data_IF_767228925310
#
_entry.id   IF_767228925310
#
_cell.length_a   1.000
_cell.length_b   1.000
_cell.length_c   1.000
_cell.angle_alpha   90.00
_cell.angle_beta   90.00
_cell.angle_gamma   90.00
#
_symmetry.space_group_name_H-M   'P 1'
#
loop_
_entity.id
_entity.type
_entity.pdbx_description
1 polymer ?
#
# COMPACT_ATOMS: atom_id res chain seq x y z
N UNK A 1 -15.12 -12.39 10.25
CA UNK A 1 -14.09 -11.38 10.58
C UNK A 1 -13.65 -11.11 9.16
N UNK A 2 -13.04 -9.64 9.17
CA UNK A 2 -12.27 -9.32 8.60
C UNK A 2 -11.22 -9.57 8.05
N UNK A 3 -10.85 -9.95 6.99
CA UNK A 3 -9.29 -9.97 6.80
C UNK A 3 -8.74 -8.73 6.33
N UNK A 4 -6.81 -8.49 6.76
CA UNK A 4 -6.52 -7.70 6.49
C UNK A 4 -5.38 -7.90 5.82
N UNK A 5 -4.99 -6.99 4.40
CA UNK A 5 -4.26 -7.45 3.92
C UNK A 5 -3.04 -6.36 3.79
N UNK A 6 -1.67 -6.77 3.92
CA UNK A 6 -0.44 -5.75 3.71
C UNK A 6 -0.18 -5.71 2.77
N UNK A 7 0.27 -4.39 2.11
CA UNK A 7 1.02 -3.86 0.94
C UNK A 7 2.24 -3.05 0.89
N UNK A 8 2.77 -3.52 0.57
CA UNK A 8 3.78 -3.25 0.44
C UNK A 8 4.60 -2.51 -0.95
N UNK A 9 4.90 -1.53 -1.46
CA UNK A 9 5.31 -0.49 -2.69
C UNK A 9 6.76 -0.08 -2.76
N UNK A 10 7.30 -0.30 -3.71
CA UNK A 10 9.01 0.07 -3.78
C UNK A 10 8.53 0.46 -5.17
N UNK A 11 9.07 2.08 -5.32
CA UNK A 11 8.92 3.09 -6.15
C UNK A 11 10.77 3.34 -6.72
N UNK A 12 10.56 2.65 -8.09
CA UNK A 12 11.52 2.74 -8.67
C UNK A 12 11.75 3.56 -10.19
N UNK A 13 12.64 4.90 -9.95
CA UNK A 13 12.87 5.79 -10.67
C UNK A 13 13.59 7.01 -10.47
N UNK A 14 13.34 8.01 -11.46
CA UNK A 14 14.22 9.33 -10.67
C UNK A 14 13.75 10.15 -9.48
N UNK A 15 14.65 10.50 -8.16
CA UNK A 15 14.53 10.86 -7.21
C UNK A 15 13.05 12.27 -7.39
N UNK A 16 13.38 12.97 -7.91
CA UNK A 16 12.65 13.99 -8.21
C UNK A 16 11.21 13.54 -8.86
N UNK A 17 11.26 12.62 -9.41
CA UNK A 17 9.29 11.74 -10.41
C UNK A 17 9.16 11.04 -9.19
N UNK A 18 9.84 9.93 -8.35
CA UNK A 18 9.73 9.69 -6.49
C UNK A 18 8.56 11.11 -5.61
N UNK A 19 9.58 11.82 -5.86
CA UNK A 19 9.32 12.74 -4.82
C UNK A 19 8.14 13.70 -5.43
N UNK A 20 7.73 13.48 -6.20
CA UNK A 20 6.55 14.74 -6.85
C UNK A 20 5.32 13.28 -7.03
N UNK A 21 5.26 12.59 -7.25
CA UNK A 21 4.28 11.31 -6.96
C UNK A 21 3.93 10.98 -5.45
N UNK A 22 5.11 10.99 -4.60
CA UNK A 22 4.73 10.75 -2.88
C UNK A 22 3.73 12.55 -2.53
N UNK A 23 3.99 13.97 -3.04
CA UNK A 23 3.23 14.83 -2.56
C UNK A 23 2.05 14.94 -3.29
N UNK A 24 1.58 14.27 -4.16
CA UNK A 24 0.52 13.87 -4.78
C UNK A 24 -0.30 12.95 -4.23
N UNK A 25 -0.06 12.01 -3.39
CA UNK A 25 -0.80 10.87 -3.28
C UNK A 25 -1.47 11.30 -1.64
N UNK A 26 -0.99 11.88 -0.53
CA UNK A 26 -0.59 12.03 0.58
C UNK A 26 -1.91 12.95 0.61
N UNK A 27 -2.58 12.78 2.41
CA UNK A 27 -3.21 14.17 2.72
C UNK A 27 -2.50 15.00 3.72
N UNK A 28 -2.73 15.88 3.99
CA UNK A 28 -2.52 16.79 5.18
C UNK A 28 -1.60 16.42 6.16
N UNK A 29 -1.86 15.13 6.55
CA UNK A 29 -1.00 14.25 7.50
C UNK A 29 0.01 13.19 6.98
N UNK A 30 0.56 13.49 5.76
CA UNK A 30 1.40 12.86 5.05
C UNK A 30 1.11 11.34 4.99
N UNK A 31 -0.33 11.18 5.39
CA UNK A 31 -0.71 9.77 5.14
C UNK A 31 -1.65 9.33 3.87
N UNK A 32 -1.33 8.25 3.29
CA UNK A 32 -1.75 7.59 1.88
C UNK A 32 -3.31 7.46 1.69
N UNK A 33 -3.60 8.00 0.92
CA UNK A 33 -5.42 8.96 0.53
C UNK A 33 -5.47 8.44 -0.83
N UNK A 34 -6.14 6.94 -1.39
CA UNK A 34 -6.65 6.30 -1.84
C UNK A 34 -7.78 7.69 -3.42
N UNK A 35 -8.19 8.90 -2.41
CA UNK A 35 -8.91 9.44 -2.90
C UNK A 35 -8.60 11.10 -3.64
N UNK A 36 -7.09 10.63 -3.10
CA UNK A 36 -5.91 11.50 -4.21
C UNK A 36 -5.70 10.82 -5.64
N UNK A 37 -5.97 9.67 -5.57
CA UNK A 37 -5.71 8.70 -6.97
C UNK A 37 -6.69 8.09 -7.78
N UNK A 38 -7.55 7.33 -7.12
CA UNK A 38 -9.25 7.15 -7.40
C UNK A 38 -9.92 8.04 -6.76
N UNK A 39 -10.80 9.29 -7.12
CA UNK A 39 -11.71 9.57 -6.64
C UNK A 39 -13.19 9.27 -6.16
N UNK A 40 -13.58 8.83 -4.82
CA UNK A 40 -14.80 8.74 -4.32
C UNK A 40 -15.54 9.85 -4.37
N UNK A 41 -16.83 9.87 -5.48
CA UNK A 41 -17.64 10.85 -5.95
C UNK A 41 -18.23 11.83 -4.69
N UNK A 42 -18.34 12.91 -4.65
CA UNK A 42 -18.80 13.53 -3.68
C UNK A 42 -20.17 12.99 -3.13
N UNK A 43 -20.88 12.75 -3.97
CA UNK A 43 -22.24 12.25 -3.73
C UNK A 43 -22.00 10.83 -3.07
N UNK A 44 -21.24 10.35 -2.50
CA UNK A 44 -21.10 9.33 -2.02
C UNK A 44 -20.41 9.56 -0.35
N UNK A 45 -20.29 10.79 -0.49
CA UNK A 45 -19.58 10.91 1.14
C UNK A 45 -20.35 11.34 2.23
N UNK A 46 -21.61 11.42 1.59
CA UNK A 46 -22.75 11.53 2.86
C UNK A 46 -23.71 10.18 2.79
N UNK A 47 -22.87 9.91 1.76
CA UNK A 47 -24.16 8.23 1.57
C UNK A 47 -24.19 7.41 2.48
N UNK A 48 -25.12 6.21 2.49
CA UNK A 48 -24.71 4.89 3.67
C UNK A 48 -24.04 4.33 3.64
N UNK A 49 -22.90 3.46 4.80
CA UNK A 49 -21.72 3.22 4.58
C UNK A 49 -22.10 1.61 3.43
N UNK A 50 -23.01 1.35 3.18
CA UNK A 50 -23.13 0.02 2.25
C UNK A 50 -22.38 0.82 0.62
N UNK A 51 -23.40 1.50 0.53
CA UNK A 51 -23.06 2.16 -1.22
C UNK A 51 -21.36 2.55 -1.29
N UNK A 52 -21.23 3.05 -0.24
CA UNK A 52 -19.55 3.59 -0.16
C UNK A 52 -18.97 2.70 -0.14
N UNK A 53 -19.02 0.83 1.03
CA UNK A 53 -18.47 -0.13 0.62
C UNK A 53 -18.36 -0.59 -0.32
N UNK A 54 -19.58 -0.51 -1.48
CA UNK A 54 -19.64 -1.21 -2.61
C UNK A 54 -18.97 -0.56 -3.90
N UNK A 55 -18.74 0.77 -3.35
CA UNK A 55 -17.79 1.91 -4.34
C UNK A 55 -16.27 1.19 -4.22
N UNK A 56 -15.89 1.45 -2.86
CA UNK A 56 -14.58 0.50 -2.64
C UNK A 56 -14.03 -0.45 -3.48
N UNK A 57 -14.55 -1.23 -3.25
CA UNK A 57 -14.88 -2.80 -3.68
C UNK A 57 -14.30 -2.56 -5.06
N UNK A 58 -15.44 -2.08 -5.84
CA UNK A 58 -15.78 -2.19 -7.25
C UNK A 58 -13.96 -0.94 -7.43
N UNK A 59 -13.83 -0.10 -7.18
CA UNK A 59 -13.00 1.32 -7.97
C UNK A 59 -11.59 0.83 -6.83
N UNK A 60 -11.43 0.42 -5.98
CA UNK A 60 -10.20 0.39 -5.29
C UNK A 60 -9.61 -0.81 -5.56
N UNK A 61 -10.46 -1.79 -5.08
CA UNK A 61 -10.36 -3.14 -5.10
C UNK A 61 -10.68 -3.68 -3.14
N UNK A 62 -10.46 -2.91 -2.26
CA UNK A 62 -10.44 -2.89 -1.00
C UNK A 62 -12.00 -2.31 -0.22
N UNK A 63 -12.26 -3.14 0.65
CA UNK A 63 -13.29 -1.89 1.65
C UNK A 63 -13.03 -1.08 2.67
N UNK A 64 -11.75 -0.67 2.80
CA UNK A 64 -11.44 0.89 3.43
C UNK A 64 -10.34 1.38 2.55
N UNK A 65 -10.04 2.23 2.66
CA UNK A 65 -8.75 2.94 2.56
C UNK A 65 -7.63 2.36 3.06
N UNK A 66 -6.78 3.10 2.59
CA UNK A 66 -5.09 2.85 3.33
C UNK A 66 -5.52 2.97 5.66
N UNK A 67 -4.76 2.22 5.89
CA UNK A 67 -4.47 2.84 7.49
C UNK A 67 -3.29 1.36 8.09
N UNK A 68 -3.03 1.76 9.18
CA UNK A 68 -1.79 1.15 9.01
C UNK A 68 -0.33 1.50 8.67
N UNK A 69 -0.41 2.66 8.11
CA UNK A 69 1.06 3.15 6.79
C UNK A 69 2.09 4.05 7.47
N UNK A 70 3.16 3.08 6.68
CA UNK A 70 4.50 3.55 6.83
C UNK A 70 5.26 4.00 5.56
N UNK A 71 4.99 5.41 5.28
CA UNK A 71 4.92 6.13 4.33
C UNK A 71 6.15 6.56 4.62
N UNK A 72 7.34 6.35 3.47
CA UNK A 72 8.63 6.79 4.23
C UNK A 72 9.48 8.32 4.09
N UNK A 73 8.54 8.82 5.19
CA UNK A 73 9.08 10.03 5.74
C UNK A 73 9.49 9.68 7.37
N UNK A 74 10.34 9.02 7.66
CA UNK A 74 11.39 8.55 8.93
C UNK A 74 9.79 8.48 10.00
N UNK A 75 8.34 7.46 9.86
CA UNK A 75 7.82 7.35 10.39
C UNK A 75 7.99 7.91 11.86
N UNK A 76 7.28 7.68 12.82
CA UNK A 76 7.66 8.39 14.46
C UNK A 76 8.00 6.42 14.73
N UNK A 77 9.42 6.69 15.07
CA UNK A 77 9.33 5.41 15.96
C UNK A 77 9.92 5.53 17.51
N UNK A 78 9.15 4.96 18.34
CA UNK A 78 8.98 4.61 19.74
C UNK A 78 10.35 4.27 20.54
N UNK A 79 11.54 3.70 19.47
CA UNK A 79 12.75 2.91 19.97
C UNK A 79 13.62 3.75 19.71
N UNK A 80 13.36 5.36 18.62
CA UNK A 80 14.83 5.69 18.15
C UNK A 80 14.30 7.48 18.20
N UNK A 81 12.54 7.44 18.85
CA UNK A 81 12.78 8.93 18.72
C UNK A 81 12.20 9.34 20.07
N UNK A 82 12.72 10.04 21.03
CA UNK A 82 12.57 10.50 22.14
C UNK A 82 11.49 11.71 22.56
N UNK A 83 10.47 11.13 21.65
CA UNK A 83 9.26 12.37 22.09
C UNK A 83 8.15 11.63 22.50
N UNK A 84 7.00 12.06 23.32
CA UNK A 84 5.93 11.25 23.69
C UNK A 84 5.25 10.95 21.98
N UNK A 85 4.73 9.79 22.81
CA UNK A 85 3.62 9.12 21.71
C UNK A 85 2.86 10.25 21.02
N UNK A 86 1.91 10.55 21.80
CA UNK A 86 0.81 11.71 21.37
C UNK A 86 1.35 12.64 20.55
N UNK A 87 2.78 12.81 20.15
CA UNK A 87 3.35 13.76 18.81
C UNK A 87 3.43 13.05 18.05
N UNK A 88 3.52 11.71 17.87
CA UNK A 88 3.53 11.06 16.71
C UNK A 88 3.18 11.65 15.81
N UNK A 89 1.89 12.01 15.90
CA UNK A 89 1.16 13.01 14.49
C UNK A 89 2.07 14.32 14.25
N UNK A 90 2.24 15.17 15.28
CA UNK A 90 3.09 16.22 15.02
C UNK A 90 4.19 16.06 14.17
N UNK A 91 5.11 14.99 14.74
CA UNK A 91 6.56 14.58 14.42
C UNK A 91 6.64 14.11 12.63
N UNK A 92 5.80 13.15 12.27
CA UNK A 92 5.14 12.36 11.30
C UNK A 92 5.18 14.05 10.27
N UNK A 93 4.40 14.60 10.68
CA UNK A 93 3.66 16.09 9.64
C UNK A 93 4.82 17.27 9.63
N UNK A 94 5.93 17.24 10.18
CA UNK A 94 7.18 18.26 10.30
C UNK A 94 8.12 17.45 9.87
N UNK A 95 8.06 16.47 9.55
CA UNK A 95 9.41 15.19 8.79
C UNK A 95 9.05 15.32 7.58
N UNK A 96 7.18 14.86 7.48
CA UNK A 96 7.17 15.33 5.97
C UNK A 96 7.11 16.77 5.23
N UNK A 97 7.13 17.72 5.48
CA UNK A 97 7.26 18.74 5.42
C UNK A 97 8.56 19.24 4.76
N UNK A 98 9.69 19.10 6.32
CA UNK A 98 11.09 19.05 6.17
C UNK A 98 11.78 18.33 5.07
N UNK A 99 11.06 17.17 4.81
CA UNK A 99 11.53 16.22 3.37
C UNK A 99 10.91 16.77 1.95
N UNK A 100 10.08 17.38 1.91
CA UNK A 100 9.82 18.25 1.13
C UNK A 100 10.82 19.61 0.84
N UNK A 101 11.82 20.24 1.55
CA UNK A 101 12.20 21.23 1.51
C UNK A 101 13.47 20.89 1.29
N UNK A 102 13.62 19.08 2.05
CA UNK A 102 15.21 19.08 1.41
C UNK A 102 16.07 18.54 0.44
N UNK A 103 14.31 18.01 -0.77
CA UNK A 103 14.48 16.60 -1.35
C UNK A 103 15.42 15.52 -1.00
N UNK A 104 15.60 15.47 0.06
CA UNK A 104 16.08 14.06 0.60
C UNK A 104 15.03 13.01 1.06
N UNK A 105 14.11 13.07 0.30
CA UNK A 105 12.88 11.86 0.26
C UNK A 105 13.58 10.91 0.97
N UNK A 106 13.80 9.93 2.16
CA UNK A 106 13.99 8.38 2.22
C UNK A 106 13.02 7.77 1.35
N UNK A 107 13.49 6.70 0.59
CA UNK A 107 12.66 6.40 -0.83
C UNK A 107 12.92 4.91 -0.32
N UNK A 108 12.28 4.84 0.79
CA UNK A 108 11.78 3.49 1.43
C UNK A 108 10.57 2.91 1.00
N UNK A 109 9.92 1.49 0.95
CA UNK A 109 9.08 1.04 0.26
C UNK A 109 7.55 2.19 1.46
N UNK A 110 6.84 2.20 0.41
CA UNK A 110 5.33 2.65 0.64
C UNK A 110 4.50 1.01 1.49
N UNK A 111 4.55 1.33 3.40
CA UNK A 111 3.75 0.08 3.33
C UNK A 111 2.35 0.96 4.11
N UNK A 112 1.28 -0.25 3.77
CA UNK A 112 -0.15 -0.07 4.49
C UNK A 112 -0.73 -1.10 4.83
N UNK A 113 -2.37 -1.28 5.25
CA UNK A 113 -2.99 -1.72 5.11
C UNK A 113 -4.48 -1.75 4.83
N UNK A 114 -5.14 -2.52 4.61
CA UNK A 114 -6.51 -2.32 3.92
C UNK A 114 -7.23 -3.76 4.25
N UNK A 115 -8.96 -3.42 4.40
CA UNK A 115 -9.49 -4.54 4.80
C UNK A 115 -10.11 -5.38 3.93
N UNK A 116 -10.61 -6.50 3.82
CA UNK A 116 -11.13 -7.52 3.00
C UNK A 116 -10.69 -7.31 1.57
N UNK A 117 -9.68 -6.91 0.96
CA UNK A 117 -9.07 -6.59 -0.22
C UNK A 117 -8.01 -6.65 -0.62
N UNK A 118 -7.28 -6.52 -1.86
CA UNK A 118 -6.10 -6.05 -2.10
C UNK A 118 -6.27 -5.38 -3.20
N UNK A 119 -6.13 -3.72 -3.01
CA UNK A 119 -6.27 -2.71 -3.63
C UNK A 119 -5.36 -2.30 -5.37
N UNK A 120 -5.87 -3.39 -5.89
CA UNK A 120 -4.82 -3.73 -7.18
C UNK A 120 -5.11 -2.19 -8.32
N UNK A 121 -6.25 -1.64 -8.15
CA UNK A 121 -6.58 -0.52 -8.75
C UNK A 121 -6.07 0.93 -8.29
N UNK A 122 -5.44 0.98 -7.60
CA UNK A 122 -4.92 2.06 -7.01
C UNK A 122 -3.08 1.83 -7.08
N UNK A 123 -2.61 0.69 -7.66
CA UNK A 123 -1.35 0.49 -8.09
C UNK A 123 -1.17 0.78 -9.61
N UNK A 124 -2.31 0.16 -10.70
CA UNK A 124 -2.23 0.48 -11.57
C UNK A 124 -2.51 1.96 -11.93
N UNK A 125 -3.62 2.68 -11.51
CA UNK A 125 -3.73 3.80 -11.51
C UNK A 125 -1.92 4.29 -11.24
N UNK A 126 -1.91 4.56 -10.63
CA UNK A 126 -0.57 4.73 -9.70
C UNK A 126 0.35 4.93 -11.01
N UNK A 127 0.68 3.34 -11.56
CA UNK A 127 1.19 3.47 -12.73
C UNK A 127 1.08 3.86 -13.98
N UNK A 128 0.03 4.06 -14.09
CA UNK A 128 -0.76 4.89 -15.64
C UNK A 128 -0.56 6.34 -15.44
N UNK A 129 -0.76 6.90 -14.08
CA UNK A 129 -0.74 8.03 -14.10
C UNK A 129 1.18 9.03 -14.03
N UNK A 130 1.77 7.74 -13.28
CA UNK A 130 3.31 7.63 -13.84
C UNK A 130 3.65 7.23 -14.42
N UNK A 131 3.91 6.84 -15.75
CA UNK A 131 4.83 6.27 -16.86
C UNK A 131 5.84 5.87 -16.74
N UNK A 132 6.71 7.02 -15.99
CA UNK A 132 8.04 7.01 -16.04
C UNK A 132 8.47 5.96 -15.10
N UNK A 133 7.98 5.88 -13.98
CA UNK A 133 7.96 4.98 -12.24
C UNK A 133 7.68 4.10 -12.60
N UNK A 134 8.56 2.62 -12.12
CA UNK A 134 8.05 1.15 -12.04
C UNK A 134 7.65 0.94 -10.32
N UNK A 135 6.53 0.36 -10.68
CA UNK A 135 5.88 -0.25 -9.32
C UNK A 135 6.01 -1.78 -8.91
N UNK A 136 7.26 -2.15 -8.10
CA UNK A 136 7.03 -3.31 -7.15
C UNK A 136 6.25 -3.32 -6.46
N UNK A 137 5.30 -4.20 -6.23
CA UNK A 137 4.39 -4.03 -5.53
C UNK A 137 4.07 -5.62 -4.61
N UNK A 138 4.14 -5.52 -3.31
CA UNK A 138 3.69 -6.90 -3.00
C UNK A 138 2.56 -6.51 -1.90
N UNK A 139 2.01 -8.07 -1.88
CA UNK A 139 0.83 -8.49 -1.09
C UNK A 139 0.72 -9.68 -0.24
N UNK A 140 0.30 -9.48 0.55
CA UNK A 140 -0.25 -10.74 1.93
C UNK A 140 -0.98 -10.37 2.91
N UNK A 141 -1.77 -11.99 3.53
CA UNK A 141 -3.15 -11.35 4.26
C UNK A 141 -2.64 -11.69 5.66
N UNK A 142 -2.96 -11.41 6.79
CA UNK A 142 -2.24 -11.29 8.24
C UNK A 142 -2.31 -12.31 8.75
N UNK A 143 -2.94 -13.74 7.97
CA UNK A 143 -2.76 -15.08 8.25
C UNK A 143 -2.01 -15.75 7.55
N UNK A 144 -1.12 -14.80 6.57
CA UNK A 144 -0.38 -15.60 5.45
C UNK A 144 -0.87 -16.76 4.74
N UNK A 145 -1.79 -16.44 4.05
CA UNK A 145 -3.12 -17.33 3.84
C UNK A 145 -2.38 -17.49 2.09
N UNK A 146 -2.45 -18.56 1.35
CA UNK A 146 -2.00 -18.55 0.05
C UNK A 146 -2.95 -17.93 -1.02
N UNK A 147 -3.46 -16.56 -0.08
CA UNK A 147 -3.59 -15.22 -1.02
C UNK A 147 -2.68 -14.32 -1.08
N UNK A 148 -1.87 -14.43 -1.72
CA UNK A 148 -0.37 -13.23 -2.12
C UNK A 148 0.10 -13.29 -3.04
N UNK A 149 0.98 -12.39 -3.23
CA UNK A 149 1.58 -12.17 -4.71
C UNK A 149 2.53 -10.72 -4.37
N UNK A 150 3.35 -10.46 -5.79
CA UNK A 150 4.47 -10.23 -5.75
C UNK A 150 4.21 -9.61 -7.46
N UNK A 151 4.03 -8.02 -7.87
CA UNK A 151 4.13 -8.11 -9.26
C UNK A 151 4.48 -6.70 -9.74
N UNK A 152 5.27 -6.06 -10.87
CA UNK A 152 5.82 -5.30 -11.34
C UNK A 152 4.84 -4.12 -12.36
N UNK A 153 4.39 -3.16 -11.78
CA UNK A 153 3.99 -2.31 -13.12
C UNK A 153 4.75 -1.21 -13.79
N UNK A 154 4.14 -1.03 -14.79
CA UNK A 154 4.93 0.26 -15.27
C UNK A 154 3.92 0.96 -16.46
N UNK A 155 3.72 2.08 -16.90
CA UNK A 155 2.66 2.63 -17.62
C UNK A 155 1.52 1.95 -17.37
N UNK A 156 0.80 1.24 -16.41
CA UNK A 156 -0.41 0.64 -16.18
C UNK A 156 -0.24 -0.37 -16.45
N UNK A 157 0.40 -1.41 -16.74
CA UNK A 157 0.92 -2.44 -17.46
C UNK A 157 1.74 -3.52 -16.03
N UNK A 158 1.23 -4.96 -16.07
CA UNK A 158 2.00 -5.70 -15.50
C UNK A 158 3.22 -6.25 -16.28
N UNK A 159 4.70 -5.69 -16.07
CA UNK A 159 5.61 -6.30 -16.64
C UNK A 159 6.25 -7.45 -16.33
N UNK A 160 5.91 -7.83 -15.03
CA UNK A 160 6.30 -9.05 -14.32
C UNK A 160 5.38 -9.80 -13.41
N UNK A 161 5.41 -10.75 -12.57
CA UNK A 161 4.14 -11.22 -11.61
C UNK A 161 4.97 -12.39 -11.32
N UNK A 162 4.39 -12.55 -9.66
CA UNK A 162 4.39 -14.27 -9.16
C UNK A 162 3.41 -13.67 -8.42
N UNK A 163 1.90 -14.29 -8.63
CA UNK A 163 0.65 -14.22 -8.13
C UNK A 163 -0.03 -14.93 -7.41
N UNK A 164 -0.07 -15.70 -6.90
CA UNK A 164 -1.34 -16.74 -6.32
C UNK A 164 -2.41 -16.91 -7.10
N UNK A 165 -2.90 -18.02 -7.71
CA UNK A 165 -4.06 -18.23 -8.53
C UNK A 165 -5.48 -18.09 -7.26
N UNK A 166 -6.63 -18.00 -7.42
CA UNK A 166 -7.88 -17.95 -6.40
C UNK A 166 -7.50 -19.23 -5.75
N UNK A 167 -7.67 -19.21 -4.56
CA UNK A 167 -7.55 -20.41 -3.46
C UNK A 167 -8.29 -21.64 -3.49
N UNK A 168 -10.11 -21.21 -4.54
CA UNK A 168 -10.74 -22.19 -4.86
C UNK A 168 -10.23 -23.41 -6.24
N UNK A 169 -9.34 -22.67 -6.45
CA UNK A 169 -8.73 -23.48 -7.88
C UNK A 169 -6.94 -23.99 -7.36
N UNK A 170 -6.84 -23.90 -6.29
CA UNK A 170 -5.45 -24.71 -6.03
C UNK A 170 -5.63 -26.16 -4.85
N UNK A 171 -4.38 -26.49 -5.15
CA UNK A 171 -4.17 -28.12 -4.10
C UNK A 171 -4.00 -27.70 -3.30
N UNK A 172 -4.03 -28.30 -2.28
CA UNK A 172 -3.16 -28.40 -0.46
C UNK A 172 -1.83 -28.07 -0.70
N UNK A 173 -1.45 -28.60 -1.31
CA UNK A 173 0.69 -28.49 -1.89
C UNK A 173 0.41 -27.12 -2.39
N UNK A 174 0.14 -26.55 -3.51
CA UNK A 174 -0.36 -25.42 -4.07
C UNK A 174 -0.22 -24.37 -3.26
N UNK A 175 -1.21 -24.37 -2.01
CA UNK A 175 -1.96 -23.30 -1.21
C UNK A 175 -0.76 -23.15 -0.23
N UNK A 176 0.00 -24.03 0.32
CA UNK A 176 1.16 -24.25 1.04
C UNK A 176 2.48 -23.82 0.70
N UNK A 177 2.58 -23.71 -0.69
CA UNK A 177 3.72 -22.97 -1.51
C UNK A 177 3.70 -21.75 -1.55
N UNK A 178 2.32 -21.07 -1.58
CA UNK A 178 2.07 -19.92 -1.29
C UNK A 178 1.89 -19.13 -0.08
N UNK A 179 1.54 -19.76 0.44
CA UNK A 179 1.45 -19.86 2.67
C UNK A 179 3.31 -19.54 3.00
N UNK A 180 3.62 -20.59 1.97
CA UNK A 180 5.35 -20.03 2.88
C UNK A 180 6.49 -19.28 2.06
N UNK A 181 4.99 -18.71 0.51
CA UNK A 181 5.72 -17.34 0.04
C UNK A 181 5.18 -16.20 0.73
N UNK A 182 3.95 -16.00 1.08
CA UNK A 182 3.43 -14.91 1.84
C UNK A 182 4.17 -14.74 3.07
N UNK A 183 4.73 -15.51 3.78
CA UNK A 183 5.68 -15.46 4.86
C UNK A 183 7.13 -14.37 4.53
N UNK A 184 7.43 -15.42 3.66
CA UNK A 184 8.82 -14.57 2.67
C UNK A 184 8.46 -13.34 2.49
N UNK A 185 7.47 -12.77 2.08
CA UNK A 185 7.36 -10.98 1.65
C UNK A 185 7.03 -10.44 2.85
N UNK A 186 6.83 -11.12 4.26
CA UNK A 186 6.74 -10.45 5.12
C UNK A 186 8.01 -10.57 5.99
N UNK A 187 9.04 -11.22 5.26
CA UNK A 187 10.26 -10.80 6.27
C UNK A 187 10.57 -12.12 6.80
N UNK A 188 9.39 -13.20 7.03
CA UNK A 188 9.69 -13.99 7.98
C UNK A 188 10.20 -15.33 7.62
N UNK A 189 10.68 -16.56 8.18
CA UNK A 189 11.73 -17.16 7.92
C UNK A 189 10.63 -18.42 7.47
N UNK A 190 10.61 -19.16 6.27
CA UNK A 190 9.24 -20.35 5.94
C UNK A 190 9.47 -20.80 7.25
N UNK A 191 7.90 -21.84 7.66
CA UNK A 191 8.00 -22.91 8.78
C UNK A 191 8.61 -23.91 7.84
N UNK A 192 9.54 -24.69 8.40
CA UNK A 192 10.16 -26.10 7.33
C UNK A 192 8.97 -27.04 7.41
#
# INVERSE_FOLDING_TARGET
>A
MSSRTTSICTIIGADTERSTLYSTIVDDMGCLDFNYIVPMPASLQGADNEQQRQWMIKHWGAESNAFDHWIPYRAYNQKVDNFPVEMETFINIRRFESAGESHDLSLEPIEFKTINGFPAEIFFKLSEQNPALTFEVSFFDDRFSCWCGKYYLKGGEVIQSKVASHPLLMTKDQCQYWENYAQELAGLRPVA
#
